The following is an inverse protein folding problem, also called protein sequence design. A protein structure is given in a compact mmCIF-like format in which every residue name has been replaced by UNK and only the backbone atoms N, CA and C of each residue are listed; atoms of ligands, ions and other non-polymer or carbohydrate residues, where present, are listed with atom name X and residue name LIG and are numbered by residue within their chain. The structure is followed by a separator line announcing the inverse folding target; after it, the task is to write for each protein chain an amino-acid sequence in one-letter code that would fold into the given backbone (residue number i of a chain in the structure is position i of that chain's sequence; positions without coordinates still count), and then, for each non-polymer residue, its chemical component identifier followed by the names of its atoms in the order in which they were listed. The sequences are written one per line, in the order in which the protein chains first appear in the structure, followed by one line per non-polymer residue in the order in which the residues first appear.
data_IF_945640614899
#
_entry.id   IF_945640614899
#
_cell.length_a   1.000
_cell.length_b   1.000
_cell.length_c   1.000
_cell.angle_alpha   90.00
_cell.angle_beta   90.00
_cell.angle_gamma   90.00
#
_symmetry.space_group_name_H-M   'P 1'
#
loop_
_entity.id
_entity.type
_entity.pdbx_description
1 polymer ?
#
# COMPACT_ATOMS: atom_id res chain seq x y z
N UNK A 1 38.04 -44.58 -21.56
CA UNK A 1 38.71 -44.18 -20.02
C UNK A 1 37.43 -42.77 -20.19
N UNK A 2 36.34 -43.55 -18.94
CA UNK A 2 37.09 -43.93 -17.52
C UNK A 2 36.68 -42.53 -16.86
N UNK A 3 35.67 -42.62 -15.81
CA UNK A 3 36.30 -41.68 -14.45
C UNK A 3 35.56 -40.24 -14.24
N UNK A 4 34.51 -39.93 -14.01
CA UNK A 4 34.07 -40.35 -12.29
C UNK A 4 32.98 -39.73 -12.01
N UNK A 5 32.28 -40.17 -11.17
CA UNK A 5 31.05 -39.70 -10.21
C UNK A 5 31.29 -38.34 -9.80
N UNK A 6 30.28 -37.38 -9.32
CA UNK A 6 29.95 -37.51 -8.41
C UNK A 6 28.37 -36.40 -7.81
N UNK A 7 27.64 -37.85 -7.20
CA UNK A 7 26.71 -37.40 -6.83
C UNK A 7 26.37 -36.34 -5.53
N UNK A 8 25.75 -35.30 -5.02
CA UNK A 8 25.24 -34.28 -3.63
C UNK A 8 24.17 -34.25 -3.96
N UNK A 9 22.99 -34.71 -3.42
CA UNK A 9 22.39 -34.54 -2.03
C UNK A 9 21.36 -33.45 -2.23
N UNK A 10 20.30 -33.21 -2.47
CA UNK A 10 18.83 -32.75 -1.97
C UNK A 10 18.50 -33.23 -1.33
N UNK A 11 18.03 -32.81 0.00
CA UNK A 11 17.19 -33.71 1.02
C UNK A 11 15.24 -33.18 0.55
N UNK A 12 15.11 -33.75 0.07
CA UNK A 12 13.63 -33.75 0.16
C UNK A 12 12.97 -34.08 1.04
N UNK A 13 12.57 -33.07 2.27
CA UNK A 13 11.41 -33.49 3.22
C UNK A 13 10.24 -33.83 2.61
N UNK A 14 9.95 -35.27 2.98
CA UNK A 14 8.81 -36.18 2.64
C UNK A 14 8.24 -36.28 4.22
N UNK A 15 7.62 -35.49 4.44
CA UNK A 15 6.75 -35.78 5.95
C UNK A 15 5.23 -36.43 5.55
N UNK A 16 6.18 -37.93 6.19
CA UNK A 16 5.23 -39.30 6.42
C UNK A 16 4.45 -38.69 7.54
N UNK A 17 3.01 -38.58 7.67
CA UNK A 17 1.80 -38.45 8.43
C UNK A 17 1.57 -39.69 8.49
N UNK A 18 1.43 -40.22 9.40
CA UNK A 18 0.84 -41.91 10.15
C UNK A 18 0.41 -41.26 10.65
N UNK A 19 -0.98 -41.72 10.83
CA UNK A 19 -2.34 -41.07 11.94
C UNK A 19 -2.58 -42.43 12.77
N UNK A 20 -2.04 -42.28 13.70
CA UNK A 20 -2.45 -43.45 15.26
C UNK A 20 -4.03 -42.83 15.29
N UNK A 21 -4.32 -44.14 14.98
CA UNK A 21 -5.98 -43.79 15.51
C UNK A 21 -6.58 -44.13 16.80
N UNK A 22 -6.79 -42.94 17.36
CA UNK A 22 -7.23 -43.35 19.54
C UNK A 22 -8.41 -43.25 19.50
N UNK A 23 -9.51 -44.48 19.57
CA UNK A 23 -11.48 -44.18 19.88
C UNK A 23 -11.47 -43.78 21.29
N UNK A 24 -11.47 -42.43 21.17
CA UNK A 24 -12.92 -42.36 22.47
C UNK A 24 -12.78 -40.97 23.12
N UNK A 25 -14.27 -40.50 22.93
CA UNK A 25 -15.35 -39.40 23.83
C UNK A 25 -14.80 -38.39 24.08
N UNK A 26 -15.40 -37.34 23.38
CA UNK A 26 -15.94 -36.03 24.31
C UNK A 26 -15.40 -35.25 24.82
N UNK A 27 -15.20 -33.99 25.16
CA UNK A 27 -15.02 -32.51 25.72
C UNK A 27 -13.86 -32.04 26.02
N UNK A 28 -14.11 -30.38 25.15
CA UNK A 28 -12.47 -29.34 25.47
C UNK A 28 -12.07 -29.26 24.55
N UNK A 29 -11.62 -28.39 23.59
CA UNK A 29 -10.58 -27.71 22.75
C UNK A 29 -9.54 -27.20 24.00
N UNK A 30 -8.26 -28.34 23.98
CA UNK A 30 -7.06 -28.04 24.68
C UNK A 30 -6.39 -27.16 23.81
N UNK A 31 -5.95 -26.12 23.87
CA UNK A 31 -4.96 -25.07 23.36
C UNK A 31 -3.79 -25.62 23.81
N UNK A 32 -3.04 -26.17 21.96
CA UNK A 32 -1.96 -27.03 22.19
C UNK A 32 -0.51 -25.94 22.33
N UNK A 33 0.12 -26.38 23.13
CA UNK A 33 1.04 -25.25 23.51
C UNK A 33 1.98 -25.56 22.73
N UNK A 34 2.88 -24.86 21.81
CA UNK A 34 3.73 -25.90 21.36
C UNK A 34 4.97 -25.17 21.57
N UNK A 35 6.30 -25.99 22.30
CA UNK A 35 7.18 -25.68 22.85
C UNK A 35 8.46 -25.88 21.98
N UNK A 36 8.70 -24.65 21.27
CA UNK A 36 10.38 -25.03 20.16
C UNK A 36 11.13 -24.67 21.33
N UNK A 37 11.88 -25.76 21.30
CA UNK A 37 13.40 -26.33 21.38
C UNK A 37 14.17 -26.32 20.74
N UNK A 38 14.97 -25.39 20.83
CA UNK A 38 15.94 -25.76 19.66
C UNK A 38 17.02 -26.23 20.29
N UNK A 39 17.00 -26.79 19.37
CA UNK A 39 18.98 -28.22 19.28
C UNK A 39 19.74 -27.18 19.54
N UNK A 40 20.64 -27.90 20.67
CA UNK A 40 22.16 -27.24 20.88
C UNK A 40 23.12 -28.10 20.30
N UNK A 41 23.65 -27.59 18.76
CA UNK A 41 24.65 -28.37 18.18
C UNK A 41 25.67 -28.30 19.07
N UNK A 42 26.32 -29.47 19.51
CA UNK A 42 27.57 -29.64 20.98
C UNK A 42 28.51 -29.87 20.26
N UNK A 43 29.16 -28.71 20.70
CA UNK A 43 30.72 -28.11 20.42
C UNK A 43 31.62 -29.26 21.38
N UNK A 44 32.76 -29.91 20.74
CA UNK A 44 33.46 -30.93 21.55
C UNK A 44 33.90 -30.45 22.91
N UNK A 45 33.78 -30.64 23.94
CA UNK A 45 34.73 -30.83 25.43
C UNK A 45 35.70 -30.61 24.96
N UNK A 46 36.49 -29.61 25.39
CA UNK A 46 37.44 -29.82 25.88
C UNK A 46 38.15 -29.58 27.06
N UNK A 47 38.77 -30.33 27.67
CA UNK A 47 39.09 -30.76 28.88
C UNK A 47 39.59 -29.94 29.61
N UNK A 48 38.47 -29.61 30.77
CA UNK A 48 39.25 -28.86 32.13
C UNK A 48 40.37 -29.98 32.45
N UNK A 49 41.84 -29.80 32.98
CA UNK A 49 42.61 -29.97 33.56
C UNK A 49 43.45 -28.95 34.71
N UNK A 50 42.97 -28.26 35.89
CA UNK A 50 44.00 -27.37 36.23
C UNK A 50 46.01 -27.43 36.22
N UNK A 51 46.18 -26.91 36.19
CA UNK A 51 47.52 -26.28 36.46
C UNK A 51 47.73 -25.08 36.01
N UNK A 52 47.58 -24.25 37.16
CA UNK A 52 48.61 -23.54 37.76
C UNK A 52 49.81 -23.13 37.36
N UNK A 53 50.25 -21.85 36.77
CA UNK A 53 51.18 -21.29 36.78
C UNK A 53 51.34 -19.55 37.14
N UNK A 54 51.31 -19.08 38.38
CA UNK A 54 51.41 -17.77 39.00
C UNK A 54 53.20 -17.90 38.57
N UNK A 55 53.20 -16.77 37.30
CA UNK A 55 54.46 -16.53 37.60
C UNK A 55 54.30 -14.64 36.65
N UNK A 56 54.17 -13.69 37.86
CA UNK A 56 54.11 -12.23 37.44
C UNK A 56 54.88 -11.90 36.66
N UNK A 57 54.57 -11.01 35.00
CA UNK A 57 55.77 -10.27 35.19
C UNK A 57 55.18 -8.59 34.13
N UNK A 58 55.24 -7.80 35.02
CA UNK A 58 55.32 -6.18 34.44
C UNK A 58 54.47 -5.67 33.27
N UNK A 59 53.36 -5.32 33.49
CA UNK A 59 53.18 -4.59 32.39
C UNK A 59 54.44 -3.83 31.24
N UNK A 60 53.94 -3.64 29.77
CA UNK A 60 53.15 -2.20 29.73
C UNK A 60 52.02 -2.04 28.83
N UNK A 61 50.92 -1.58 29.84
CA UNK A 61 49.72 -1.32 29.45
C UNK A 61 49.64 0.18 29.38
N UNK A 62 50.56 0.35 28.44
CA UNK A 62 50.76 1.85 28.39
C UNK A 62 50.85 2.18 26.84
N UNK A 63 50.53 1.58 25.28
CA UNK A 63 50.16 2.40 24.52
C UNK A 63 48.84 1.67 24.01
N UNK A 64 47.56 1.74 24.87
CA UNK A 64 46.48 1.61 23.94
C UNK A 64 46.30 3.16 23.36
N UNK A 65 46.59 3.31 22.19
CA UNK A 65 46.29 4.23 21.18
C UNK A 65 44.90 4.32 21.13
N UNK A 66 43.80 4.95 21.55
CA UNK A 66 42.83 5.00 21.04
C UNK A 66 42.51 4.80 19.12
N UNK A 67 42.70 4.04 18.96
CA UNK A 67 42.32 3.89 17.46
C UNK A 67 40.88 4.68 17.12
N UNK A 68 40.82 5.93 17.09
CA UNK A 68 39.77 6.71 16.85
C UNK A 68 40.14 6.05 15.12
N UNK A 69 38.98 5.47 14.52
CA UNK A 69 38.81 4.86 13.36
C UNK A 69 38.27 6.34 12.57
N UNK A 70 39.02 6.80 12.43
CA UNK A 70 38.61 7.80 10.79
C UNK A 70 38.18 7.35 10.14
N UNK A 71 36.67 6.86 10.42
CA UNK A 71 35.59 6.35 9.03
C UNK A 71 35.24 7.53 8.53
N UNK A 72 35.29 7.96 7.28
CA UNK A 72 34.76 9.34 6.11
C UNK A 72 33.16 9.22 6.50
N UNK A 73 32.84 9.72 7.36
CA UNK A 73 31.21 10.19 7.49
C UNK A 73 30.87 10.22 6.44
N UNK A 74 31.04 11.52 5.68
CA UNK A 74 30.23 10.98 4.25
C UNK A 74 30.24 10.33 3.56
N UNK A 75 30.55 8.89 3.70
CA UNK A 75 30.05 7.89 2.57
C UNK A 75 28.85 6.81 3.40
N UNK A 76 29.21 7.32 4.44
CA UNK A 76 28.24 6.15 4.96
C UNK A 76 26.57 7.17 5.52
N UNK A 77 26.52 8.30 5.28
CA UNK A 77 25.31 9.19 5.24
C UNK A 77 24.42 8.67 4.03
N UNK A 78 25.25 8.47 2.42
CA UNK A 78 24.41 8.11 1.72
C UNK A 78 23.75 6.74 1.54
N UNK A 79 24.65 5.76 2.33
CA UNK A 79 24.11 4.13 2.93
C UNK A 79 23.42 4.35 3.38
N UNK A 80 22.96 4.87 4.18
CA UNK A 80 21.82 5.20 5.55
C UNK A 80 20.90 5.82 4.65
N UNK A 81 20.84 6.70 3.81
CA UNK A 81 19.37 7.37 3.38
C UNK A 81 19.52 6.59 1.61
N UNK A 82 19.81 5.38 1.42
CA UNK A 82 19.78 4.38 0.56
C UNK A 82 18.18 3.09 1.59
N UNK A 83 19.47 2.82 2.72
CA UNK A 83 18.73 2.29 3.48
C UNK A 83 17.49 3.02 4.10
N UNK A 84 17.30 3.84 4.34
CA UNK A 84 16.10 4.60 4.74
C UNK A 84 14.97 4.52 3.62
N UNK A 85 15.34 4.73 2.25
CA UNK A 85 13.97 4.98 1.18
C UNK A 85 14.13 3.81 0.51
N UNK A 86 15.14 2.54 0.61
CA UNK A 86 14.44 1.30 0.37
C UNK A 86 13.33 0.69 1.83
N UNK A 87 13.82 0.67 3.13
CA UNK A 87 12.62 0.67 4.04
C UNK A 87 11.07 1.56 3.71
N UNK A 88 11.79 2.50 3.30
CA UNK A 88 10.08 3.56 3.15
C UNK A 88 9.46 2.96 1.59
N UNK A 89 9.91 2.45 0.58
CA UNK A 89 9.40 1.99 -0.58
C UNK A 89 8.96 0.25 -0.04
N UNK A 90 9.66 -0.29 0.63
CA UNK A 90 9.02 -1.55 1.14
C UNK A 90 7.63 -1.36 2.10
N UNK A 91 7.56 -0.40 2.87
CA UNK A 91 6.50 -0.06 4.06
C UNK A 91 5.75 0.97 2.87
N UNK A 92 5.62 1.38 1.82
CA UNK A 92 4.50 1.82 0.43
C UNK A 92 3.94 0.72 -0.29
N UNK A 93 4.82 -0.03 -0.65
CA UNK A 93 4.36 -1.42 -0.90
C UNK A 93 3.55 -2.52 -0.71
N UNK A 94 3.79 -2.41 0.67
CA UNK A 94 2.59 -3.19 1.66
C UNK A 94 1.68 -2.46 2.53
N UNK A 95 1.39 -1.14 2.16
CA UNK A 95 0.52 -0.28 2.33
C UNK A 95 -0.53 -0.31 1.16
N UNK A 96 0.16 -0.46 0.09
CA UNK A 96 -0.78 -0.52 -1.06
C UNK A 96 -1.16 -2.26 -1.38
N UNK A 97 -0.55 -2.65 -0.89
CA UNK A 97 -1.06 -4.12 -1.04
C UNK A 97 -2.47 -4.87 0.32
N UNK A 98 -1.78 -4.03 1.46
CA UNK A 98 -3.22 -4.09 1.82
C UNK A 98 -4.47 -3.35 1.91
N UNK A 99 -4.22 -2.08 1.20
CA UNK A 99 -5.60 -1.43 0.57
C UNK A 99 -6.04 -1.91 -0.38
N UNK A 100 -5.45 -3.19 -1.03
CA UNK A 100 -6.02 -3.76 -2.27
C UNK A 100 -6.50 -4.86 -2.16
N UNK A 101 -5.47 -5.75 -0.95
CA UNK A 101 -6.48 -6.76 -0.30
C UNK A 101 -7.46 -6.73 0.49
N UNK A 102 -7.94 -5.32 1.28
CA UNK A 102 -9.19 -4.86 1.52
C UNK A 102 -10.50 -4.52 0.94
N UNK A 103 -9.77 -4.31 -0.36
CA UNK A 103 -10.51 -3.74 -1.13
C UNK A 103 -11.14 -5.20 -2.20
N UNK A 104 -10.52 -6.57 -2.86
CA UNK A 104 -10.81 -7.63 -2.86
C UNK A 104 -11.34 -8.31 -1.82
N UNK A 105 -11.13 -8.48 -0.84
CA UNK A 105 -12.19 -8.96 0.11
C UNK A 105 -13.45 -8.86 0.50
N UNK A 106 -13.61 -7.48 -0.23
CA UNK A 106 -15.38 -7.30 0.37
C UNK A 106 -15.72 -6.49 1.74
N UNK A 107 -14.19 -6.64 2.45
CA UNK A 107 -14.28 -5.48 3.38
C UNK A 107 -14.76 -4.03 3.34
N UNK A 108 -15.57 -3.71 3.85
CA UNK A 108 -16.24 -2.86 4.08
C UNK A 108 -15.31 -1.62 4.88
N UNK A 109 -14.51 -1.02 4.46
CA UNK A 109 -13.60 0.34 5.34
C UNK A 109 -13.87 1.24 5.40
N UNK A 110 -14.65 1.86 6.46
CA UNK A 110 -15.51 2.43 6.98
C UNK A 110 -14.85 3.80 6.65
N UNK A 111 -13.54 4.03 6.12
CA UNK A 111 -13.20 5.11 5.75
C UNK A 111 -13.10 5.28 4.08
N UNK A 112 -13.07 4.02 3.17
CA UNK A 112 -13.58 4.48 1.67
C UNK A 112 -14.74 4.23 1.59
N UNK A 113 -15.86 4.03 2.75
CA UNK A 113 -17.20 4.37 2.72
C UNK A 113 -17.64 6.43 2.84
N UNK A 114 -16.27 7.08 3.58
CA UNK A 114 -16.59 8.37 3.88
C UNK A 114 -15.89 8.95 2.64
N UNK A 115 -14.66 8.39 2.05
CA UNK A 115 -14.50 9.04 1.15
C UNK A 115 -15.10 8.84 -0.53
N UNK A 116 -16.10 7.59 -0.70
CA UNK A 116 -17.35 7.62 -1.49
C UNK A 116 -18.04 9.12 -1.49
N UNK A 117 -18.37 9.06 -0.44
CA UNK A 117 -19.37 10.09 -0.12
C UNK A 117 -19.03 11.20 -1.06
N UNK A 118 -17.98 12.15 -0.85
CA UNK A 118 -17.68 13.05 -1.84
C UNK A 118 -17.87 13.10 -3.54
N UNK A 119 -17.49 11.76 -3.51
CA UNK A 119 -17.77 10.98 -4.99
C UNK A 119 -19.34 11.08 -5.33
N UNK A 120 -19.86 10.36 -4.63
CA UNK A 120 -21.31 10.43 -4.90
C UNK A 120 -21.99 11.73 -4.70
N UNK A 121 -21.54 12.61 -4.31
CA UNK A 121 -22.48 14.16 -4.60
C UNK A 121 -21.68 14.63 -5.85
N UNK A 122 -21.05 14.60 -5.94
CA UNK A 122 -20.27 14.84 -7.55
C UNK A 122 -20.90 14.64 -8.26
N UNK A 123 -21.38 12.84 -8.25
CA UNK A 123 -22.43 12.38 -9.45
C UNK A 123 -23.70 12.90 -9.55
N UNK A 124 -24.14 13.20 -8.08
CA UNK A 124 -25.27 13.40 -8.04
C UNK A 124 -25.70 15.08 -8.61
N UNK A 125 -24.47 15.83 -8.35
CA UNK A 125 -24.91 17.11 -9.32
C UNK A 125 -24.75 16.93 -10.21
N UNK A 126 -23.39 16.00 -10.72
CA UNK A 126 -23.78 16.15 -12.27
C UNK A 126 -24.88 15.50 -13.10
N UNK A 127 -25.77 14.73 -12.52
CA UNK A 127 -26.71 13.73 -12.74
C UNK A 127 -28.00 15.29 -12.74
N UNK A 128 -27.91 16.01 -12.01
CA UNK A 128 -29.19 17.32 -11.70
C UNK A 128 -28.64 18.16 -12.64
N UNK A 129 -27.47 18.71 -12.92
CA UNK A 129 -27.06 19.18 -13.82
C UNK A 129 -27.15 19.27 -15.05
N UNK A 130 -26.79 17.36 -15.33
CA UNK A 130 -27.71 16.96 -17.18
C UNK A 130 -29.28 17.21 -17.04
N UNK A 131 -30.00 17.05 -15.91
CA UNK A 131 -31.24 17.33 -16.49
C UNK A 131 -32.10 18.88 -16.06
N UNK A 132 -31.03 19.78 -15.89
CA UNK A 132 -31.37 21.34 -15.86
C UNK A 132 -30.61 21.80 -17.37
N UNK A 133 -29.47 21.25 -17.91
CA UNK A 133 -29.16 21.59 -19.30
C UNK A 133 -30.22 20.97 -20.73
N UNK A 134 -30.77 19.67 -20.13
CA UNK A 134 -32.15 18.99 -20.72
C UNK A 134 -32.90 20.25 -21.21
N UNK A 135 -33.74 20.78 -19.55
CA UNK A 135 -34.47 21.46 -19.45
C UNK A 135 -33.99 22.84 -20.36
N UNK A 136 -33.04 23.11 -20.33
CA UNK A 136 -32.59 24.97 -21.13
C UNK A 136 -32.38 25.44 -20.67
N UNK A 137 -32.56 25.42 -18.28
CA UNK A 137 -32.35 26.03 -18.01
C UNK A 137 -31.01 26.86 -17.34
N UNK A 138 -30.06 27.50 -18.19
CA UNK A 138 -28.90 28.11 -18.07
C UNK A 138 -28.79 28.39 -16.73
N UNK A 139 -29.52 29.24 -15.89
CA UNK A 139 -29.80 30.28 -14.86
C UNK A 139 -30.06 29.60 -13.60
N UNK A 140 -30.98 28.01 -13.88
CA UNK A 140 -30.57 27.46 -12.27
C UNK A 140 -29.51 26.47 -12.29
N UNK A 141 -28.78 26.17 -13.53
CA UNK A 141 -27.64 25.70 -13.61
C UNK A 141 -26.62 25.88 -12.62
N UNK A 142 -26.28 27.54 -13.64
CA UNK A 142 -25.44 28.65 -12.79
C UNK A 142 -25.34 28.47 -11.03
N UNK A 143 -27.56 28.79 -10.64
CA UNK A 143 -27.22 28.93 -9.65
C UNK A 143 -26.77 27.62 -8.67
N UNK A 144 -27.06 26.29 -9.59
CA UNK A 144 -27.03 25.25 -8.41
C UNK A 144 -25.42 24.84 -8.51
N UNK A 145 -25.22 24.98 -9.43
CA UNK A 145 -23.26 25.02 -9.51
C UNK A 145 -22.79 25.75 -8.32
N UNK A 146 -22.86 26.54 -9.02
CA UNK A 146 -22.43 27.93 -7.66
C UNK A 146 -21.16 28.59 -8.29
N UNK A 147 -21.04 29.91 -8.42
CA UNK A 147 -19.74 30.60 -9.22
C UNK A 147 -18.21 29.64 -9.04
N UNK A 148 -17.84 29.11 -7.91
CA UNK A 148 -16.38 28.21 -7.41
C UNK A 148 -16.20 26.99 -7.51
N UNK A 149 -18.03 26.26 -8.11
CA UNK A 149 -17.76 24.67 -7.76
C UNK A 149 -16.72 24.11 -7.20
N UNK A 150 -17.37 24.81 -5.40
CA UNK A 150 -16.16 24.09 -4.12
C UNK A 150 -16.24 22.25 -4.22
N UNK A 151 -17.05 21.62 -4.72
CA UNK A 151 -17.38 20.64 -5.20
C UNK A 151 -15.98 19.71 -5.84
N UNK A 152 -15.60 20.26 -6.86
CA UNK A 152 -14.36 19.78 -7.94
C UNK A 152 -12.94 20.11 -6.39
N UNK A 153 -13.19 20.82 -5.76
CA UNK A 153 -11.76 20.87 -4.62
C UNK A 153 -12.16 19.37 -3.86
N UNK A 154 -13.15 19.01 -3.44
CA UNK A 154 -13.59 17.91 -2.91
C UNK A 154 -13.24 16.76 -3.34
N UNK A 155 -13.76 16.60 -4.34
CA UNK A 155 -13.43 15.61 -5.42
C UNK A 155 -11.61 15.31 -5.83
N UNK A 156 -10.83 16.69 -5.67
CA UNK A 156 -9.72 16.24 -6.04
C UNK A 156 -8.97 15.87 -4.71
N UNK A 157 -9.45 16.21 -3.49
CA UNK A 157 -9.03 15.73 -2.42
C UNK A 157 -9.21 14.51 -2.03
N UNK A 158 -10.44 13.74 -2.74
CA UNK A 158 -10.70 12.64 -2.55
C UNK A 158 -10.17 11.54 -3.28
N UNK A 159 -10.10 11.90 -4.87
CA UNK A 159 -9.51 10.94 -5.57
C UNK A 159 -7.80 10.93 -5.79
N UNK A 160 -7.49 12.20 -5.14
CA UNK A 160 -5.86 11.55 -4.62
C UNK A 160 -5.39 10.43 -3.83
N UNK A 161 -6.91 10.15 -2.71
CA UNK A 161 -6.65 9.31 -1.67
C UNK A 161 -7.29 7.89 -2.49
N UNK A 162 -7.64 7.87 -3.28
CA UNK A 162 -8.89 6.77 -4.08
C UNK A 162 -7.62 5.99 -5.51
N UNK A 163 -6.77 7.00 -6.18
CA UNK A 163 -6.26 6.69 -6.54
C UNK A 163 -4.65 6.10 -6.50
N UNK A 164 -4.72 4.87 -5.75
CA UNK A 164 -3.64 4.20 -5.51
C UNK A 164 -2.67 3.98 -6.82
N UNK A 165 -3.04 3.78 -8.45
CA UNK A 165 -2.37 3.53 -9.55
C UNK A 165 -2.38 4.70 -9.93
N UNK A 166 -0.75 5.08 -10.79
CA UNK A 166 -0.82 5.44 -11.48
C UNK A 166 -1.41 6.24 -12.43
N UNK A 167 -2.17 4.93 -13.47
CA UNK A 167 -3.46 5.37 -14.37
C UNK A 167 -4.45 6.15 -14.14
N UNK A 168 -5.00 5.81 -12.23
CA UNK A 168 -5.71 6.46 -11.84
C UNK A 168 -5.87 7.75 -11.87
N UNK A 169 -4.65 8.18 -10.93
CA UNK A 169 -3.88 9.47 -11.13
C UNK A 169 -4.09 10.28 -11.99
N UNK A 170 -3.41 10.20 -13.18
CA UNK A 170 -3.73 10.38 -14.33
C UNK A 170 -5.02 11.12 -14.98
N UNK A 171 -5.84 10.01 -14.65
CA UNK A 171 -7.07 9.85 -15.40
C UNK A 171 -8.14 10.82 -14.18
N UNK A 172 -7.76 11.24 -13.23
CA UNK A 172 -8.22 11.80 -12.15
C UNK A 172 -7.92 13.20 -12.25
N UNK A 173 -6.41 13.73 -12.60
CA UNK A 173 -6.05 15.15 -13.34
C UNK A 173 -6.59 15.21 -14.40
N UNK A 174 -7.32 14.31 -15.07
CA UNK A 174 -8.04 15.38 -16.67
C UNK A 174 -9.66 15.08 -16.21
N UNK A 175 -10.21 14.39 -15.15
CA UNK A 175 -11.39 14.60 -14.89
C UNK A 175 -11.73 15.76 -14.03
N UNK A 176 -10.72 16.20 -13.29
CA UNK A 176 -10.47 17.14 -12.61
C UNK A 176 -10.71 18.73 -13.77
N UNK A 177 -9.74 18.62 -13.97
CA UNK A 177 -9.62 19.45 -15.39
C UNK A 177 -10.68 19.86 -16.09
N UNK A 178 -11.51 18.38 -16.28
CA UNK A 178 -13.17 18.86 -17.32
C UNK A 178 -13.89 18.90 -16.33
N UNK A 179 -13.81 18.66 -15.15
CA UNK A 179 -14.94 19.74 -14.03
C UNK A 179 -14.78 21.24 -14.52
N UNK A 180 -13.22 21.25 -13.82
CA UNK A 180 -13.36 22.68 -14.25
C UNK A 180 -13.60 23.91 -15.29
N UNK A 181 -13.42 22.94 -16.36
CA UNK A 181 -13.82 23.47 -17.83
C UNK A 181 -15.64 23.34 -17.58
N UNK A 182 -16.00 22.58 -17.17
CA UNK A 182 -17.26 22.96 -17.52
C UNK A 182 -18.29 23.77 -16.55
N UNK A 183 -17.75 23.59 -14.99
CA UNK A 183 -18.27 24.85 -14.05
C UNK A 183 -17.97 26.25 -15.05
N UNK A 184 -16.66 26.22 -15.16
CA UNK A 184 -16.53 27.25 -16.53
C UNK A 184 -17.21 27.62 -17.53
N UNK A 185 -17.39 27.04 -18.41
CA UNK A 185 -18.76 27.08 -19.49
C UNK A 185 -19.86 27.54 -18.70
N UNK A 186 -20.16 27.22 -18.25
CA UNK A 186 -21.50 26.96 -17.33
C UNK A 186 -21.74 28.61 -16.78
N UNK A 187 -20.47 29.12 -16.25
CA UNK A 187 -20.36 30.50 -15.73
C UNK A 187 -20.79 31.20 -17.22
N UNK A 188 -19.81 31.24 -18.29
CA UNK A 188 -19.73 31.59 -19.31
C UNK A 188 -20.84 31.90 -20.23
N UNK A 189 -21.96 31.64 -19.85
CA UNK A 189 -23.41 31.64 -20.34
C UNK A 189 -23.53 30.80 -21.74
N UNK A 190 -22.85 30.31 -22.31
CA UNK A 190 -23.05 29.14 -23.63
C UNK A 190 -23.34 27.83 -23.15
N UNK A 191 -24.60 27.77 -23.63
CA UNK A 191 -25.42 26.05 -23.28
C UNK A 191 -24.69 25.18 -24.40
N UNK A 192 -24.33 25.75 -25.48
CA UNK A 192 -23.32 24.74 -26.40
C UNK A 192 -22.33 24.25 -26.40
N UNK A 193 -21.72 25.30 -25.46
CA UNK A 193 -20.21 24.67 -24.88
C UNK A 193 -20.36 24.15 -23.30
N UNK A 194 -21.18 24.51 -22.65
CA UNK A 194 -21.49 23.48 -21.75
C UNK A 194 -22.16 22.10 -21.73
N UNK A 195 -22.87 21.85 -22.64
CA UNK A 195 -23.13 20.38 -23.22
C UNK A 195 -22.29 19.83 -23.07
N UNK A 196 -21.03 20.34 -24.52
CA UNK A 196 -19.44 19.49 -24.61
C UNK A 196 -19.05 19.00 -23.88
N UNK A 197 -18.94 20.18 -23.08
CA UNK A 197 -17.77 19.85 -21.45
C UNK A 197 -18.71 19.22 -20.61
N UNK A 198 -19.49 19.27 -20.90
CA UNK A 198 -20.68 17.93 -19.56
C UNK A 198 -20.07 16.84 -19.59
N UNK A 199 -20.71 16.76 -21.41
CA UNK A 199 -20.29 14.80 -21.67
C UNK A 199 -18.97 14.67 -21.43
N UNK A 200 -17.83 15.49 -21.58
CA UNK A 200 -16.48 15.13 -21.49
C UNK A 200 -15.96 15.00 -19.87
N UNK A 201 -17.11 15.73 -19.15
CA UNK A 201 -16.71 15.52 -17.95
C UNK A 201 -17.16 13.83 -17.41
N UNK A 202 -18.80 14.27 -18.13
CA UNK A 202 -19.33 12.22 -17.64
C UNK A 202 -18.03 11.37 -18.54
N UNK A 203 -17.78 10.92 -19.10
CA UNK A 203 -16.60 10.44 -20.07
C UNK A 203 -15.80 10.08 -19.28
N UNK A 204 -14.89 11.36 -18.61
CA UNK A 204 -13.85 11.02 -17.88
C UNK A 204 -13.92 10.65 -16.21
N UNK A 205 -14.97 11.03 -15.93
CA UNK A 205 -15.55 10.17 -14.58
C UNK A 205 -15.92 9.07 -14.86
N UNK A 206 -16.16 7.87 -15.86
CA UNK A 206 -16.42 6.56 -16.00
C UNK A 206 -14.92 6.20 -16.38
N UNK A 207 -14.32 6.34 -17.15
CA UNK A 207 -12.94 6.21 -17.34
C UNK A 207 -12.16 6.01 -16.03
N UNK A 208 -11.89 7.29 -14.91
CA UNK A 208 -11.54 6.91 -13.61
C UNK A 208 -12.26 5.98 -13.13
N UNK A 209 -13.58 6.03 -12.89
CA UNK A 209 -14.53 5.10 -12.15
C UNK A 209 -13.98 3.32 -12.17
N UNK A 210 -13.77 3.76 -13.86
CA UNK A 210 -13.38 2.12 -14.27
C UNK A 210 -11.72 1.64 -14.17
N UNK A 211 -11.22 2.57 -13.54
CA UNK A 211 -9.62 2.28 -13.52
C UNK A 211 -9.12 2.35 -12.06
N UNK A 212 -10.19 3.25 -11.27
CA UNK A 212 -9.91 3.15 -9.91
C UNK A 212 -10.45 2.42 -9.29
N UNK A 213 -11.51 1.33 -9.77
CA UNK A 213 -11.89 0.41 -9.46
C UNK A 213 -13.12 0.56 -8.50
N UNK A 214 -13.67 1.71 -8.46
CA UNK A 214 -14.72 2.55 -7.50
C UNK A 214 -16.28 2.33 -8.09
N UNK A 215 -16.17 1.83 -9.69
CA UNK A 215 -17.36 2.12 -10.00
C UNK A 215 -18.45 1.28 -9.48
N UNK A 216 -18.53 -0.05 -8.66
CA UNK A 216 -19.09 -0.84 -8.12
C UNK A 216 -20.14 -0.04 -7.21
N UNK A 217 -19.28 0.60 -6.59
CA UNK A 217 -19.54 1.47 -5.14
C UNK A 217 -20.81 2.84 -5.23
N UNK A 218 -20.69 2.98 -6.46
CA UNK A 218 -21.48 4.39 -7.27
C UNK A 218 -22.52 3.98 -7.74
N UNK A 219 -23.57 4.48 -7.53
CA UNK A 219 -24.67 4.34 -7.74
C UNK A 219 -25.37 5.35 -8.46
N UNK A 220 -25.57 5.07 -9.38
CA UNK A 220 -26.31 6.18 -10.95
C UNK A 220 -25.05 6.48 -11.76
N UNK A 221 -24.09 5.64 -11.46
CA UNK A 221 -22.86 6.03 -13.30
C UNK A 221 -23.05 5.48 -14.30
#
# INVERSE_FOLDING_TARGET
MACQLRANFAPSLTCKAEPQRVKTAARCPVTKVVKCQGSQHQVPNFSTRRQVLSIASLAPAFLALRANALIDFEEDDELLAKVRADRAKRAQAERISEELYVKEAGFSNKKFDKEIIPVQKTVKRLSKSGALIEAGDAEGLKSFIGSQGDFVSEFETVSSKLSVTEAARSEAVVLVSSLNTFVSDVNSSSMDTTKASYLKAVVALEAWAKTATVAPALTGL
#
